data_IF_335633269094
#
_entry.id   IF_335633269094
#
_cell.length_a   1.000
_cell.length_b   1.000
_cell.length_c   1.000
_cell.angle_alpha   90.00
_cell.angle_beta   90.00
_cell.angle_gamma   90.00
#
_symmetry.space_group_name_H-M   'P 1'
#
loop_
_entity.id
_entity.type
_entity.pdbx_description
1 polymer ?
#
# COMPACT_ATOMS: atom_id res chain seq x y z
N UNK A 1 -18.75 2.74 9.21
CA UNK A 1 -16.95 3.37 9.33
C UNK A 1 -16.63 4.90 9.80
N UNK A 2 -16.10 5.21 10.51
CA UNK A 2 -15.61 6.75 11.39
C UNK A 2 -13.59 6.93 10.04
N UNK A 3 -13.61 8.02 9.70
CA UNK A 3 -13.04 8.67 8.85
C UNK A 3 -12.49 9.57 9.94
N UNK A 4 -11.13 10.09 10.18
CA UNK A 4 -10.75 11.68 10.72
C UNK A 4 -9.40 11.62 9.75
N UNK A 5 -9.48 12.76 9.36
CA UNK A 5 -7.87 13.74 8.87
C UNK A 5 -7.94 15.07 9.33
N UNK A 6 -6.64 15.35 9.43
CA UNK A 6 -6.12 16.79 9.76
C UNK A 6 -4.95 17.37 8.90
N UNK A 7 -4.49 18.24 8.44
CA UNK A 7 -2.97 18.21 8.04
C UNK A 7 -3.08 19.59 7.61
N UNK A 8 -1.47 20.70 7.40
CA UNK A 8 -1.34 22.09 7.51
C UNK A 8 -0.48 21.68 6.17
N UNK A 9 -0.64 22.13 5.02
CA UNK A 9 -0.01 22.84 4.22
C UNK A 9 0.58 24.18 4.22
N UNK A 10 2.12 24.45 3.76
CA UNK A 10 3.05 25.51 3.10
C UNK A 10 2.97 25.74 2.53
N UNK A 11 2.97 26.79 1.32
CA UNK A 11 3.51 27.39 0.12
C UNK A 11 4.08 28.58 0.33
N UNK A 12 5.34 28.35 -0.20
CA UNK A 12 6.15 30.17 -0.52
C UNK A 12 5.62 30.73 -1.28
N UNK A 13 5.56 32.12 -1.33
CA UNK A 13 5.25 32.62 -2.42
C UNK A 13 7.29 32.37 -2.95
N UNK A 14 7.42 32.37 -4.09
CA UNK A 14 8.75 31.72 -4.23
C UNK A 14 8.77 31.96 -5.90
N UNK A 15 9.29 33.31 -6.65
CA UNK A 15 8.96 33.48 -8.42
C UNK A 15 9.55 32.59 -8.82
N UNK A 16 10.37 31.46 -8.85
CA UNK A 16 10.97 30.64 -10.02
C UNK A 16 10.66 29.12 -9.65
N UNK A 17 10.10 29.03 -8.23
CA UNK A 17 10.23 27.70 -7.81
C UNK A 17 8.36 27.49 -7.07
N UNK A 18 8.48 26.97 -7.34
CA UNK A 18 6.37 26.52 -6.66
C UNK A 18 7.05 25.31 -5.80
N UNK A 19 7.03 25.79 -4.82
CA UNK A 19 6.92 24.23 -3.37
C UNK A 19 6.02 24.14 -2.82
N UNK A 20 5.55 23.15 -1.78
CA UNK A 20 4.09 22.73 -0.84
C UNK A 20 4.59 21.86 0.04
N UNK A 21 4.66 21.98 1.07
CA UNK A 21 5.09 21.59 2.40
C UNK A 21 3.92 20.88 3.13
N UNK A 22 3.78 19.42 3.03
CA UNK A 22 2.52 19.11 3.94
C UNK A 22 2.66 17.98 5.10
N UNK A 23 1.88 18.28 6.45
CA UNK A 23 2.38 17.60 7.60
C UNK A 23 0.53 17.13 7.75
N UNK A 24 0.41 16.13 7.69
CA UNK A 24 -0.90 15.77 7.47
C UNK A 24 -0.87 14.49 9.06
N UNK A 25 -2.14 13.93 8.75
CA UNK A 25 -2.56 12.88 10.32
C UNK A 25 -3.71 12.02 9.76
N UNK A 26 -4.10 10.73 10.18
CA UNK A 26 -5.64 10.43 9.89
C UNK A 26 -5.87 9.42 10.88
N UNK A 27 -6.75 9.33 10.86
CA UNK A 27 -7.69 7.62 11.50
C UNK A 27 -8.67 6.85 10.76
N UNK A 28 -8.85 5.51 10.47
CA UNK A 28 -9.85 4.99 10.29
C UNK A 28 -10.08 3.79 11.03
N UNK A 29 -11.65 3.76 11.31
CA UNK A 29 -12.40 2.70 12.18
C UNK A 29 -13.23 1.79 11.23
N UNK A 30 -12.64 1.14 10.68
CA UNK A 30 -13.73 0.18 9.31
C UNK A 30 -14.57 -1.42 10.57
N UNK A 31 -15.93 -0.74 10.69
CA UNK A 31 -16.13 -2.05 11.45
C UNK A 31 -17.24 -2.86 10.62
N UNK A 32 -17.79 -3.93 10.88
CA UNK A 32 -18.36 -4.78 10.08
C UNK A 32 -17.96 -4.71 8.39
N UNK A 33 -16.53 -5.23 8.56
CA UNK A 33 -15.94 -5.30 7.34
C UNK A 33 -16.37 -6.79 7.15
N UNK A 34 -16.86 -7.01 5.58
CA UNK A 34 -17.07 -8.57 5.08
C UNK A 34 -16.21 -9.03 4.88
N UNK A 35 -16.05 -10.06 5.69
CA UNK A 35 -15.46 -11.26 5.36
C UNK A 35 -15.99 -12.56 5.43
N UNK A 36 -15.33 -13.20 4.25
CA UNK A 36 -15.84 -14.58 3.82
C UNK A 36 -15.74 -15.97 5.09
N UNK A 37 -16.57 -16.27 5.90
CA UNK A 37 -16.48 -17.43 6.75
C UNK A 37 -17.13 -18.49 6.90
N UNK A 38 -17.00 -19.55 6.98
CA UNK A 38 -17.07 -21.15 7.32
C UNK A 38 -18.57 -20.75 8.26
N UNK A 39 -19.33 -21.33 7.66
CA UNK A 39 -20.37 -21.90 7.97
C UNK A 39 -20.62 -23.03 8.84
N UNK A 40 -20.30 -23.34 10.14
CA UNK A 40 -20.20 -24.29 11.16
C UNK A 40 -21.44 -25.19 11.62
N UNK A 41 -22.26 -24.58 11.33
CA UNK A 41 -23.90 -25.45 11.54
C UNK A 41 -24.90 -25.51 10.56
N UNK A 42 -24.89 -26.54 9.99
CA UNK A 42 -26.40 -27.05 9.25
C UNK A 42 -27.59 -26.38 10.04
N UNK A 43 -28.53 -25.75 9.54
CA UNK A 43 -29.44 -25.51 10.06
C UNK A 43 -29.95 -26.64 10.51
N UNK A 44 -31.58 -27.04 10.72
CA UNK A 44 -31.95 -28.42 11.04
C UNK A 44 -32.22 -29.09 9.63
N UNK A 45 -31.80 -29.01 8.91
CA UNK A 45 -31.60 -29.96 7.42
C UNK A 45 -29.81 -31.02 7.23
N UNK A 46 -29.95 -31.63 7.83
CA UNK A 46 -28.71 -32.50 7.99
C UNK A 46 -27.68 -32.36 6.10
N UNK A 47 -27.62 -30.84 5.74
CA UNK A 47 -26.33 -30.71 4.71
C UNK A 47 -25.09 -30.33 4.96
N UNK A 48 -24.64 -31.69 4.97
CA UNK A 48 -22.97 -30.93 4.97
C UNK A 48 -22.03 -30.23 3.88
N UNK A 49 -22.72 -29.61 3.30
CA UNK A 49 -22.00 -28.51 2.26
C UNK A 49 -21.20 -27.73 3.25
N UNK A 50 -19.94 -27.08 3.10
CA UNK A 50 -19.04 -26.02 3.59
C UNK A 50 -19.60 -24.73 2.84
N UNK A 51 -20.75 -24.43 3.33
CA UNK A 51 -21.24 -23.18 3.24
C UNK A 51 -20.43 -21.87 3.51
N UNK A 52 -19.72 -21.31 2.78
CA UNK A 52 -18.84 -19.95 3.05
C UNK A 52 -20.42 -18.60 2.56
N UNK A 53 -20.57 -17.98 4.08
CA UNK A 53 -21.06 -16.78 3.58
C UNK A 53 -20.54 -15.54 3.60
N UNK A 54 -20.25 -14.80 3.24
CA UNK A 54 -19.91 -12.98 3.43
C UNK A 54 -20.57 -12.66 4.97
N UNK A 55 -19.68 -12.24 5.91
CA UNK A 55 -20.45 -11.87 7.05
C UNK A 55 -19.29 -10.57 7.76
N UNK A 56 -20.48 -9.42 7.62
CA UNK A 56 -19.71 -8.58 8.44
C UNK A 56 -19.59 -8.36 10.31
N UNK A 57 -18.46 -9.50 10.43
CA UNK A 57 -17.57 -9.35 11.30
C UNK A 57 -16.76 -8.92 11.68
N UNK A 58 -15.56 -8.65 11.05
CA UNK A 58 -14.73 -8.15 11.19
C UNK A 58 -14.35 -6.50 11.37
N UNK A 59 -13.12 -6.10 11.68
CA UNK A 59 -12.96 -4.56 12.15
C UNK A 59 -11.16 -4.55 11.96
N UNK A 60 -11.50 -3.36 11.17
CA UNK A 60 -9.94 -2.89 11.02
C UNK A 60 -9.61 -1.34 11.45
N UNK A 61 -8.64 -0.86 11.72
CA UNK A 61 -8.07 0.68 12.09
C UNK A 61 -6.67 0.45 10.86
N UNK A 62 -6.74 1.70 10.93
CA UNK A 62 -5.37 2.11 9.99
C UNK A 62 -5.36 3.63 11.01
N UNK A 63 -4.08 4.25 11.13
CA UNK A 63 -3.87 4.96 12.04
C UNK A 63 -2.23 5.63 11.08
N UNK A 64 -1.98 7.16 11.10
CA UNK A 64 -1.00 7.62 10.53
C UNK A 64 -0.63 8.99 10.72
N UNK A 65 0.80 9.02 10.27
CA UNK A 65 1.06 10.63 9.71
C UNK A 65 1.73 10.74 8.20
N UNK A 66 1.67 11.58 7.49
CA UNK A 66 2.25 11.82 6.53
C UNK A 66 3.26 13.59 6.34
N UNK A 67 4.38 13.04 6.15
CA UNK A 67 4.79 14.67 5.73
C UNK A 67 5.61 14.52 4.25
N UNK A 68 5.04 15.55 3.30
CA UNK A 68 4.94 15.58 2.26
C UNK A 68 6.10 16.67 1.54
N UNK A 69 6.88 16.38 0.44
CA UNK A 69 7.46 18.24 -0.01
C UNK A 69 6.98 17.76 -1.72
N UNK A 70 6.41 19.12 -2.32
CA UNK A 70 5.83 19.11 -3.81
C UNK A 70 7.17 20.20 -3.86
N UNK A 71 7.83 19.75 -5.35
CA UNK A 71 8.69 20.73 -5.95
C UNK A 71 8.28 21.06 -7.46
N UNK A 72 8.19 22.12 -7.68
CA UNK A 72 8.22 22.24 -9.26
C UNK A 72 9.56 23.42 -9.50
N UNK A 73 10.54 23.19 -10.52
CA UNK A 73 11.29 24.23 -11.11
C UNK A 73 11.77 23.99 -12.54
N UNK A 74 11.52 24.48 -13.20
CA UNK A 74 11.36 24.65 -14.86
C UNK A 74 10.67 23.40 -15.13
N UNK A 75 11.55 22.04 -15.78
CA UNK A 75 11.43 21.39 -16.40
C UNK A 75 11.04 20.02 -15.18
N UNK A 76 11.71 20.06 -13.77
CA UNK A 76 11.49 19.46 -12.69
C UNK A 76 9.93 19.47 -12.29
N UNK A 77 9.64 17.87 -11.80
CA UNK A 77 8.73 18.15 -10.90
C UNK A 77 8.89 17.04 -9.98
N UNK A 78 8.99 17.16 -9.05
CA UNK A 78 9.20 15.94 -7.53
C UNK A 78 8.06 16.30 -6.28
N UNK A 79 7.60 15.33 -6.17
CA UNK A 79 6.55 14.68 -4.94
C UNK A 79 7.39 13.64 -4.70
N UNK A 80 7.40 14.22 -3.19
CA UNK A 80 8.10 12.62 -2.21
C UNK A 80 7.08 12.94 -0.70
N UNK A 81 6.66 11.84 -0.37
CA UNK A 81 6.17 11.89 0.89
C UNK A 81 6.51 10.54 2.22
N UNK A 82 6.99 11.21 3.10
CA UNK A 82 7.17 10.38 4.25
C UNK A 82 6.17 9.89 5.07
N UNK A 83 5.49 8.18 5.33
CA UNK A 83 4.42 8.23 5.69
C UNK A 83 4.63 7.48 7.04
N UNK A 84 4.25 7.62 8.15
CA UNK A 84 4.38 6.26 9.54
C UNK A 84 2.40 5.63 9.58
N UNK A 85 2.52 4.60 8.81
CA UNK A 85 1.38 3.91 9.24
C UNK A 85 1.26 2.80 9.92
N UNK A 86 0.13 2.86 10.95
CA UNK A 86 0.04 2.58 12.05
C UNK A 86 -1.40 1.27 11.61
N UNK A 87 -1.24 -0.26 11.71
CA UNK A 87 -2.41 -0.77 11.42
C UNK A 87 -2.45 -1.63 12.49
N UNK A 88 -3.95 -2.03 12.99
CA UNK A 88 -4.71 -3.10 13.65
C UNK A 88 -5.73 -4.15 12.79
N UNK A 89 -5.03 -4.90 12.64
CA UNK A 89 -5.89 -6.08 11.44
C UNK A 89 -7.15 -6.42 12.81
N UNK A 90 -8.35 -7.12 11.80
CA UNK A 90 -8.97 -8.24 12.75
C UNK A 90 -8.96 -8.49 13.89
N UNK A 91 -7.83 -9.61 14.19
CA UNK A 91 -7.23 -10.32 15.14
C UNK A 91 -6.84 -9.84 16.34
N UNK A 92 -5.97 -7.89 16.32
CA UNK A 92 -6.26 -7.33 17.50
C UNK A 92 -7.50 -6.78 17.99
N UNK A 93 -8.41 -6.99 18.22
CA UNK A 93 -9.62 -7.12 18.21
C UNK A 93 -10.34 -7.93 19.24
N UNK A 94 -9.23 -9.59 19.14
CA UNK A 94 -9.90 -10.61 19.67
C UNK A 94 -9.41 -9.87 21.33
N UNK A 95 -10.62 -11.43 22.38
CA UNK A 95 -10.06 -10.95 23.46
C UNK A 95 -8.35 -11.75 23.98
N UNK A 96 -7.85 -12.55 23.31
CA UNK A 96 -6.84 -13.30 23.50
C UNK A 96 -5.69 -12.09 23.01
N UNK A 97 -5.68 -11.21 22.65
CA UNK A 97 -4.64 -10.18 21.87
C UNK A 97 -4.65 -9.05 23.30
N UNK A 98 -5.98 -8.78 23.55
CA UNK A 98 -6.07 -8.27 24.61
C UNK A 98 -5.14 -8.76 26.34
N UNK A 99 -5.59 -9.81 26.43
CA UNK A 99 -4.56 -10.62 27.14
C UNK A 99 -3.20 -10.79 26.70
N UNK A 100 -2.77 -11.20 26.05
CA UNK A 100 -1.10 -10.48 25.85
C UNK A 100 -0.95 -9.16 25.56
N UNK A 101 -1.50 -8.58 25.43
CA UNK A 101 -1.17 -6.92 24.92
C UNK A 101 -0.91 -6.61 23.30
N UNK A 102 -1.08 -7.51 22.85
CA UNK A 102 -0.93 -7.30 21.58
C UNK A 102 -2.08 -6.48 20.60
N UNK A 103 -2.62 -5.99 20.85
CA UNK A 103 -3.82 -5.43 21.07
C UNK A 103 -3.67 -3.68 20.14
N UNK A 104 -2.45 -3.46 20.31
CA UNK A 104 -1.89 -2.54 19.58
C UNK A 104 -1.59 -1.92 17.70
N UNK A 105 -1.84 -0.66 17.78
CA UNK A 105 -1.14 -0.46 16.22
C UNK A 105 0.50 -0.87 16.06
N UNK A 106 0.52 -1.60 14.64
CA UNK A 106 1.75 -2.03 14.27
C UNK A 106 2.10 -0.92 13.16
N UNK A 107 3.41 -0.19 13.29
CA UNK A 107 3.58 0.92 12.76
C UNK A 107 4.63 0.39 11.45
N UNK A 108 4.68 0.57 11.02
CA UNK A 108 5.35 0.62 9.34
C UNK A 108 5.94 2.00 8.69
N UNK A 109 7.16 2.18 8.37
CA UNK A 109 7.17 3.53 7.55
C UNK A 109 7.04 3.20 6.11
N UNK A 110 7.06 4.39 5.47
CA UNK A 110 6.53 4.10 3.90
C UNK A 110 7.21 5.39 3.47
N UNK A 111 7.89 5.47 2.29
CA UNK A 111 7.90 6.39 1.66
C UNK A 111 7.80 6.08 0.43
N UNK A 112 7.23 7.43 -0.21
CA UNK A 112 7.12 7.51 -1.71
C UNK A 112 7.66 8.44 -2.76
N UNK A 113 7.81 8.94 -4.05
CA UNK A 113 9.05 9.40 -4.70
C UNK A 113 8.61 8.96 -5.96
N UNK A 114 7.89 10.65 -6.44
CA UNK A 114 7.90 10.53 -7.93
C UNK A 114 7.95 11.96 -8.25
N UNK A 115 9.13 11.22 -9.35
CA UNK A 115 10.31 11.99 -10.04
C UNK A 115 9.53 12.29 -11.67
N UNK A 116 9.41 13.66 -12.11
CA UNK A 116 9.51 13.95 -13.76
C UNK A 116 10.36 14.92 -14.00
N UNK A 117 10.78 15.13 -15.29
CA UNK A 117 11.34 15.90 -16.08
C UNK A 117 10.84 16.11 -17.46
N UNK A 118 10.44 17.19 -17.76
CA UNK A 118 9.63 17.64 -19.05
C UNK A 118 10.46 18.44 -19.83
N UNK A 119 10.96 18.10 -21.02
CA UNK A 119 11.76 18.25 -22.20
C UNK A 119 10.72 19.44 -23.05
N UNK A 120 10.29 20.94 -22.83
CA UNK A 120 9.25 21.69 -23.59
C UNK A 120 9.19 21.57 -24.43
N UNK A 121 10.47 21.68 -25.42
CA UNK A 121 10.90 21.64 -26.92
C UNK A 121 10.59 20.72 -27.39
N UNK A 122 10.83 19.67 -26.99
CA UNK A 122 10.20 17.71 -28.24
C UNK A 122 9.03 17.39 -27.33
N UNK A 123 8.22 18.01 -26.03
CA UNK A 123 6.94 17.97 -25.38
C UNK A 123 7.29 16.24 -24.59
N UNK A 124 8.38 15.90 -24.17
CA UNK A 124 8.85 14.81 -24.04
C UNK A 124 9.12 14.91 -22.35
N UNK A 125 8.19 13.64 -21.81
CA UNK A 125 8.52 13.90 -20.34
C UNK A 125 8.48 12.55 -19.80
N UNK A 126 9.95 12.24 -19.17
CA UNK A 126 10.00 11.14 -18.44
C UNK A 126 10.10 11.21 -16.95
N UNK A 127 9.56 10.10 -16.66
CA UNK A 127 8.77 10.35 -15.04
C UNK A 127 9.39 8.89 -14.40
N UNK A 128 9.45 8.80 -12.98
CA UNK A 128 10.33 7.64 -12.44
C UNK A 128 9.73 7.92 -11.06
N UNK A 129 8.85 6.55 -10.56
CA UNK A 129 7.86 6.21 -9.49
C UNK A 129 8.49 5.41 -8.03
N UNK A 130 8.68 5.75 -7.33
CA UNK A 130 8.88 4.54 -6.11
C UNK A 130 8.25 5.07 -4.98
N UNK A 131 7.85 3.27 -4.88
CA UNK A 131 7.22 3.25 -3.43
C UNK A 131 8.00 2.51 -2.75
N UNK A 132 8.86 2.50 -1.51
CA UNK A 132 9.12 1.96 -0.78
C UNK A 132 8.24 1.44 0.57
N UNK A 133 8.27 0.19 1.08
CA UNK A 133 7.48 -0.33 2.63
C UNK A 133 8.20 -0.70 3.59
N UNK A 134 8.68 -0.36 4.52
CA UNK A 134 9.73 -0.99 5.40
C UNK A 134 8.92 -2.01 5.85
N UNK A 135 9.61 -2.63 7.23
CA UNK A 135 9.36 -3.58 7.54
C UNK A 135 8.22 -3.60 8.07
N UNK A 136 7.17 -4.66 8.28
CA UNK A 136 5.11 -4.46 8.69
C UNK A 136 5.65 -6.03 9.66
N UNK A 137 4.85 -5.19 10.53
CA UNK A 137 4.09 -6.71 11.08
C UNK A 137 3.01 -6.98 11.58
N UNK A 138 2.19 -7.92 11.63
CA UNK A 138 0.72 -8.17 11.49
C UNK A 138 0.63 -9.26 12.56
N UNK A 139 -0.55 -9.34 12.85
CA UNK A 139 -1.30 -10.42 13.61
C UNK A 139 -1.67 -11.72 13.02
N UNK A 140 -1.44 -13.26 13.14
CA UNK A 140 -1.84 -13.91 12.39
C UNK A 140 -2.24 -14.90 13.09
N UNK A 141 -2.76 -16.14 12.98
CA UNK A 141 -3.34 -17.18 13.44
C UNK A 141 -2.07 -18.68 12.94
N UNK A 142 -1.31 -19.13 13.67
CA UNK A 142 -0.69 -20.04 13.41
C UNK A 142 -1.48 -21.42 13.03
N UNK A 143 -0.83 -22.28 12.92
CA UNK A 143 -1.49 -23.21 12.70
C UNK A 143 -2.24 -24.57 13.86
N UNK A 144 -2.24 -24.00 15.10
CA UNK A 144 -2.20 -23.98 16.34
C UNK A 144 -3.20 -23.38 16.98
N UNK A 145 -3.88 -22.62 16.12
CA UNK A 145 -5.10 -21.41 16.07
C UNK A 145 -4.79 -20.10 17.28
N UNK A 146 -2.90 -20.48 17.54
CA UNK A 146 -2.49 -19.43 18.10
C UNK A 146 -2.11 -18.26 17.42
N UNK A 147 -2.49 -17.02 18.73
CA UNK A 147 -2.51 -15.67 18.00
C UNK A 147 -0.63 -15.35 18.04
N UNK A 148 -0.23 -15.34 16.70
CA UNK A 148 1.36 -14.71 16.76
C UNK A 148 1.68 -13.70 15.49
N UNK A 149 2.64 -13.08 15.71
CA UNK A 149 3.28 -11.59 15.04
C UNK A 149 3.97 -12.49 13.87
N UNK A 150 3.45 -11.79 12.86
CA UNK A 150 4.29 -12.44 11.06
C UNK A 150 5.10 -10.77 10.81
N UNK A 151 6.40 -11.15 10.70
CA UNK A 151 7.13 -9.82 9.93
C UNK A 151 7.31 -10.20 8.89
N UNK A 152 6.69 -9.10 8.10
CA UNK A 152 7.29 -9.15 6.37
C UNK A 152 8.62 -8.26 5.81
N UNK A 153 9.60 -8.71 5.37
CA UNK A 153 10.60 -7.89 4.86
C UNK A 153 10.48 -6.75 3.89
N UNK A 154 10.74 -5.31 4.40
CA UNK A 154 10.97 -4.41 3.33
C UNK A 154 11.07 -4.30 2.09
N UNK A 155 10.35 -3.85 1.21
CA UNK A 155 10.65 -3.96 -0.27
C UNK A 155 9.93 -2.62 -0.92
N UNK A 156 10.56 -2.70 -2.11
CA UNK A 156 9.63 -1.64 -3.15
C UNK A 156 10.21 -1.57 -4.79
N UNK A 157 8.95 -0.94 -5.55
CA UNK A 157 8.23 -1.05 -6.15
C UNK A 157 8.47 0.42 -6.93
N UNK A 158 9.34 -0.23 -7.97
CA UNK A 158 10.10 1.40 -8.67
C UNK A 158 9.20 1.18 -10.31
N UNK A 159 8.22 2.16 -10.71
CA UNK A 159 8.50 2.34 -11.79
C UNK A 159 8.38 3.55 -12.95
N UNK A 160 8.80 3.43 -14.22
CA UNK A 160 9.21 4.27 -15.16
C UNK A 160 8.28 4.26 -16.33
N UNK A 161 7.58 5.81 -17.01
CA UNK A 161 6.99 6.70 -18.18
C UNK A 161 7.57 7.07 -18.98
N UNK A 162 7.65 7.22 -19.99
CA UNK A 162 8.05 8.07 -20.77
C UNK A 162 6.93 8.61 -21.83
N UNK A 163 6.61 9.51 -21.44
CA UNK A 163 5.61 9.84 -22.22
C UNK A 163 6.01 11.12 -23.66
N UNK A 164 5.75 11.02 -24.59
CA UNK A 164 5.63 12.28 -26.10
C UNK A 164 4.55 12.72 -26.09
N UNK A 165 4.23 14.12 -26.40
CA UNK A 165 2.89 14.59 -27.11
C UNK A 165 3.50 14.59 -28.45
N UNK A 166 2.56 15.01 -29.50
CA UNK A 166 2.56 15.35 -30.88
C UNK A 166 1.47 16.12 -31.04
N UNK A 167 1.48 17.02 -31.91
CA UNK A 167 0.24 17.73 -32.66
C UNK A 167 -0.65 18.37 -31.56
N UNK A 168 0.52 19.42 -31.15
CA UNK A 168 0.23 20.81 -30.02
C UNK A 168 -0.23 19.87 -28.81
N UNK A 169 0.16 18.78 -28.33
CA UNK A 169 -0.56 17.43 -27.15
C UNK A 169 -2.15 17.02 -27.21
N UNK A 170 -2.31 17.49 -28.97
CA UNK A 170 -3.38 16.29 -29.66
C UNK A 170 -3.49 14.47 -29.18
N UNK A 171 -2.39 13.88 -29.46
CA UNK A 171 -1.73 13.01 -29.48
C UNK A 171 -0.49 12.67 -28.42
N UNK A 172 -1.12 11.94 -27.05
CA UNK A 172 0.30 11.76 -26.49
C UNK A 172 0.56 9.64 -26.58
N UNK A 173 1.32 9.67 -26.53
CA UNK A 173 2.17 8.19 -26.63
C UNK A 173 2.78 8.12 -25.07
N UNK A 174 2.39 7.08 -24.41
CA UNK A 174 3.26 6.74 -23.36
C UNK A 174 3.96 5.48 -23.25
N UNK A 175 5.23 4.91 -23.12
CA UNK A 175 5.80 3.60 -22.61
C UNK A 175 6.69 3.78 -21.79
N UNK A 176 6.23 2.95 -20.59
CA UNK A 176 6.28 2.21 -19.38
C UNK A 176 6.71 0.91 -18.91
N UNK A 177 7.22 0.55 -17.96
CA UNK A 177 7.81 -0.35 -16.94
C UNK A 177 6.87 -0.12 -15.30
N UNK A 178 6.22 -0.80 -15.00
CA UNK A 178 5.91 -1.39 -13.47
C UNK A 178 6.38 -1.92 -13.21
N UNK A 179 7.17 -1.73 -12.17
CA UNK A 179 7.41 -2.93 -11.17
C UNK A 179 9.01 -3.39 -11.98
N UNK A 180 9.49 -2.34 -12.32
CA UNK A 180 11.04 -2.36 -13.16
C UNK A 180 11.95 -3.68 -12.32
N UNK A 181 12.05 -3.60 -10.92
CA UNK A 181 13.02 -4.59 -10.49
C UNK A 181 11.97 -6.07 -10.51
N UNK A 182 11.05 -6.60 -10.97
CA UNK A 182 10.29 -7.57 -10.85
C UNK A 182 10.18 -8.11 -9.74
N UNK A 183 9.54 -7.60 -8.35
CA UNK A 183 9.36 -7.75 -6.86
C UNK A 183 8.17 -8.38 -6.91
N UNK A 184 8.00 -9.88 -6.98
CA UNK A 184 6.59 -10.46 -6.45
C UNK A 184 5.98 -11.09 -5.73
N UNK A 185 7.32 -11.09 -4.55
CA UNK A 185 7.48 -11.79 -3.18
C UNK A 185 8.12 -11.20 -2.11
N UNK A 186 7.60 -11.58 -1.15
CA UNK A 186 8.49 -10.72 0.35
C UNK A 186 8.46 -11.73 1.57
N UNK A 187 9.68 -11.77 1.94
CA UNK A 187 10.27 -12.89 2.85
C UNK A 187 9.01 -12.52 4.17
N UNK A 188 8.73 -13.19 5.07
CA UNK A 188 8.21 -13.32 6.19
C UNK A 188 8.30 -14.00 7.48
N UNK A 189 8.07 -13.61 8.67
CA UNK A 189 8.77 -14.75 9.74
C UNK A 189 7.80 -15.41 10.01
N UNK A 190 6.48 -16.24 9.12
CA UNK A 190 5.43 -17.00 8.88
C UNK A 190 5.90 -18.46 9.59
N UNK A 191 5.41 -18.68 10.83
CA UNK A 191 6.08 -20.02 11.81
C UNK A 191 4.79 -20.87 11.22
N UNK A 192 5.23 -21.39 10.23
CA UNK A 192 4.61 -23.02 10.09
C UNK A 192 4.80 -23.83 11.09
N UNK A 193 4.11 -24.75 11.59
CA UNK A 193 4.84 -25.49 12.42
C UNK A 193 5.81 -26.96 11.97
N UNK A 194 6.66 -27.58 11.52
CA UNK A 194 7.05 -28.39 12.19
C UNK A 194 8.50 -28.85 10.88
N UNK A 195 9.72 -28.68 11.43
CA UNK A 195 10.84 -29.02 10.35
C UNK A 195 12.02 -28.10 10.37
N UNK A 196 13.47 -28.40 10.43
CA UNK A 196 14.47 -27.73 10.35
C UNK A 196 15.20 -27.36 9.02
N UNK A 197 13.90 -27.47 8.03
CA UNK A 197 14.43 -27.03 6.48
C UNK A 197 12.88 -26.20 6.17
N UNK A 198 12.22 -25.87 6.77
CA UNK A 198 10.71 -25.20 6.26
C UNK A 198 11.15 -23.73 5.68
N UNK A 199 11.50 -23.15 4.16
CA UNK A 199 11.30 -22.25 4.09
C UNK A 199 10.54 -21.15 4.80
N UNK A 200 11.11 -20.10 5.44
CA UNK A 200 10.42 -19.12 5.93
C UNK A 200 9.49 -17.91 5.30
N UNK A 201 8.19 -18.34 5.88
CA UNK A 201 6.90 -18.31 4.72
C UNK A 201 6.85 -16.90 3.86
N UNK A 202 6.54 -16.78 2.46
CA UNK A 202 6.78 -15.81 1.74
C UNK A 202 5.22 -14.91 1.58
N UNK A 203 5.46 -13.71 1.21
CA UNK A 203 3.95 -12.99 0.60
C UNK A 203 4.40 -12.67 -0.30
N UNK A 204 3.10 -13.11 -1.40
CA UNK A 204 3.05 -12.65 -2.69
C UNK A 204 2.67 -10.87 -2.50
N UNK A 205 3.41 -10.16 -3.15
CA UNK A 205 3.19 -8.37 -3.22
C UNK A 205 2.70 -7.30 -4.33
N UNK A 206 2.97 -8.49 -5.38
CA UNK A 206 2.91 -7.93 -6.77
C UNK A 206 2.77 -8.89 -7.54
N UNK A 207 2.45 -8.94 -9.26
CA UNK A 207 2.12 -9.73 -10.61
C UNK A 207 3.20 -9.64 -11.16
N UNK A 208 4.62 -9.29 -10.78
CA UNK A 208 5.55 -8.76 -11.51
C UNK A 208 6.07 -7.27 -12.47
N UNK A 209 6.78 -7.57 -13.43
CA UNK A 209 7.19 -6.93 -14.02
C UNK A 209 6.10 -6.73 -15.26
N UNK A 210 5.69 -5.59 -15.56
CA UNK A 210 4.82 -5.15 -16.71
C UNK A 210 5.13 -4.01 -17.37
N UNK A 211 5.30 -4.31 -18.62
CA UNK A 211 5.23 -3.23 -19.71
C UNK A 211 3.63 -2.59 -20.40
N UNK A 212 4.21 -1.65 -20.86
CA UNK A 212 2.82 -0.67 -21.35
C UNK A 212 3.23 -0.02 -22.26
N UNK A 213 1.93 0.48 -23.62
CA UNK A 213 2.17 1.27 -24.03
C UNK A 213 0.54 1.86 -23.93
N UNK A 214 0.66 3.23 -23.74
CA UNK A 214 -0.84 4.01 -23.99
C UNK A 214 -0.66 4.64 -25.18
N UNK A 215 -2.15 5.33 -26.11
CA UNK A 215 -2.44 6.19 -26.54
C UNK A 215 -3.46 6.74 -26.75
N UNK A 216 -3.38 7.98 -26.25
CA UNK A 216 -4.21 8.65 -25.99
C UNK A 216 -4.51 10.00 -27.22
N UNK A 217 -5.50 10.22 -27.83
CA UNK A 217 -6.16 11.17 -28.45
C UNK A 217 -7.26 12.34 -27.88
N UNK A 218 -7.22 13.16 -27.76
CA UNK A 218 -7.75 14.73 -27.64
C UNK A 218 -8.29 15.41 -28.49
N UNK A 219 -9.85 15.39 -28.89
CA UNK A 219 -10.16 15.58 -30.36
C UNK A 219 -10.56 17.29 -30.28
#
# INVERSE_FOLDING_TARGET
SNNFQAGVHYTPLLTDVSIEAGLSGFFNDIRNEIRLMSVIAPGTDNDSRGLFRNANIARSQTTGGRLSLKAQYKGWRLETGLNAIGVRNNLAFSEEARQVSQNNFNFYPQLQLNLHYTWKRPGLTASFFLNHIGRRSDLILNTEDKLVTTTFSPYTIHDVNLKKNFWSDRISLSLGVKNLWDVTQVNSTRVEAGGAHSPGGSLLVGYGRTWFTRLQFNF
#
